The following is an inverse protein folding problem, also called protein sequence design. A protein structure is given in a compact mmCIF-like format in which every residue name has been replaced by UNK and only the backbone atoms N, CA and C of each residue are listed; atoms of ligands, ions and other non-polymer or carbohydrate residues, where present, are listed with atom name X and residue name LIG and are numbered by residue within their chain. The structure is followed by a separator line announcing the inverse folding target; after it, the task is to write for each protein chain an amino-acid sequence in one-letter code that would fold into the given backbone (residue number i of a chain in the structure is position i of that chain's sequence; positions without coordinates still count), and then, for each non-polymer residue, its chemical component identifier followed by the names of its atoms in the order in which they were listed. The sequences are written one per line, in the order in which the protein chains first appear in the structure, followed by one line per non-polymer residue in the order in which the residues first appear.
data_IF_743643440225
#
_entry.id   IF_743643440225
#
_cell.length_a   1.000
_cell.length_b   1.000
_cell.length_c   1.000
_cell.angle_alpha   90.00
_cell.angle_beta   90.00
_cell.angle_gamma   90.00
#
_symmetry.space_group_name_H-M   'P 1'
#
loop_
_entity.id
_entity.type
_entity.pdbx_description
1 polymer ?
#
# COMPACT_ATOMS: atom_id res chain seq x y z
N UNK A 1 -20.14 -0.09 -4.71
CA UNK A 1 -18.92 -0.08 -4.78
C UNK A 1 -18.28 -1.34 -2.93
N UNK A 2 -16.96 -1.44 -3.15
CA UNK A 2 -17.53 -2.14 -1.58
C UNK A 2 -16.97 -0.95 -0.95
N UNK A 3 -17.37 -1.58 0.82
CA UNK A 3 -17.22 -0.31 1.67
C UNK A 3 -16.00 0.28 1.96
N UNK A 4 -14.76 -0.81 2.21
CA UNK A 4 -13.99 -0.72 2.56
C UNK A 4 -12.69 0.88 2.17
N UNK A 5 -13.37 1.38 0.71
CA UNK A 5 -12.81 1.73 -0.34
C UNK A 5 -13.19 3.33 -0.13
N UNK A 6 -14.32 3.44 1.20
CA UNK A 6 -14.71 5.03 1.84
C UNK A 6 -13.02 5.05 2.61
N UNK A 7 -12.50 4.04 3.20
CA UNK A 7 -11.49 4.86 4.27
C UNK A 7 -10.18 4.93 3.50
N UNK A 8 -9.19 6.13 3.42
CA UNK A 8 -8.21 6.53 2.11
C UNK A 8 -7.25 5.69 2.52
N UNK A 9 -6.78 4.66 3.42
CA UNK A 9 -5.86 3.30 3.24
C UNK A 9 -6.32 2.24 2.43
N UNK A 10 -7.38 2.45 2.22
CA UNK A 10 -8.16 0.81 2.18
C UNK A 10 -8.42 0.49 0.37
N UNK A 11 -7.73 2.16 -0.25
CA UNK A 11 -8.14 1.92 -1.88
C UNK A 11 -7.03 1.20 -2.83
N UNK A 12 -7.19 1.05 -3.83
CA UNK A 12 -6.33 0.48 -4.99
C UNK A 12 -5.23 1.11 -4.97
N UNK A 13 -4.83 0.33 -4.76
CA UNK A 13 -2.88 1.44 -4.99
C UNK A 13 -2.19 1.40 -3.63
N UNK A 14 -3.29 1.18 -2.38
CA UNK A 14 -2.64 1.71 -1.01
C UNK A 14 -1.48 0.37 -0.54
N UNK A 15 -0.96 1.06 -0.16
CA UNK A 15 -0.31 0.07 1.34
C UNK A 15 -1.50 -0.48 2.33
N UNK A 16 -2.17 -1.67 2.04
CA UNK A 16 -3.39 -1.40 2.82
C UNK A 16 -3.59 -1.40 4.56
N UNK A 17 -4.05 0.09 5.39
CA UNK A 17 -4.24 0.22 6.45
C UNK A 17 -2.86 1.01 7.00
N UNK A 18 -1.74 1.00 6.00
CA UNK A 18 -0.29 1.71 5.96
C UNK A 18 -0.04 2.77 5.36
N UNK A 19 0.11 2.51 4.31
CA UNK A 19 0.35 3.85 3.36
C UNK A 19 -0.50 4.08 2.24
N UNK A 20 -1.43 5.42 2.24
CA UNK A 20 -2.09 5.95 1.11
C UNK A 20 -0.97 5.97 0.44
N UNK A 21 -1.86 5.66 -1.80
CA UNK A 21 -1.08 6.01 -2.59
C UNK A 21 -1.19 7.09 -2.45
N UNK A 22 0.09 8.01 -3.21
CA UNK A 22 0.66 9.45 -3.34
C UNK A 22 -0.53 9.96 -4.71
N UNK A 23 -0.96 9.35 -5.32
CA UNK A 23 -1.59 9.39 -6.66
C UNK A 23 -2.80 8.33 -7.05
N UNK A 24 -3.68 8.43 -6.97
CA UNK A 24 -5.09 7.54 -7.54
C UNK A 24 -4.81 7.33 -8.75
N UNK A 25 -4.11 6.12 -9.08
CA UNK A 25 -4.37 6.26 -10.85
C UNK A 25 -5.44 4.80 -11.29
N UNK A 26 -5.80 4.33 -10.72
CA UNK A 26 -6.96 2.93 -10.31
C UNK A 26 -7.58 3.85 -12.02
N UNK A 27 -7.96 2.80 -12.79
CA UNK A 27 -8.93 3.53 -13.98
C UNK A 27 -10.47 2.62 -13.18
N UNK A 28 -11.37 3.45 -14.33
CA UNK A 28 -13.03 3.26 -14.12
C UNK A 28 -13.19 1.70 -13.68
N UNK A 29 -13.88 1.50 -13.26
CA UNK A 29 -14.57 -0.18 -13.26
C UNK A 29 -15.02 -0.66 -14.61
N UNK A 30 -14.18 -1.53 -14.78
CA UNK A 30 -14.45 -2.60 -15.81
C UNK A 30 -13.49 -2.83 -16.94
N UNK A 31 -12.42 -1.40 -16.46
CA UNK A 31 -10.90 -1.13 -17.36
C UNK A 31 -10.49 -1.91 -16.24
N UNK A 32 -8.83 -2.68 -17.32
CA UNK A 32 -8.20 -3.42 -16.70
C UNK A 32 -6.72 -2.64 -16.19
N UNK A 33 -6.46 -2.68 -14.74
CA UNK A 33 -5.35 -2.05 -14.38
C UNK A 33 -4.30 -2.98 -14.63
N UNK A 34 -2.77 -2.15 -14.52
CA UNK A 34 -1.57 -3.32 -14.33
C UNK A 34 -0.96 -2.61 -13.29
N UNK A 35 -1.13 -3.28 -11.97
CA UNK A 35 -0.44 -3.23 -10.44
C UNK A 35 1.51 -3.94 -11.43
N UNK A 36 2.25 -3.55 -10.30
CA UNK A 36 3.94 -3.91 -9.71
C UNK A 36 4.16 -3.87 -8.76
N UNK A 37 5.15 -4.90 -8.17
CA UNK A 37 5.46 -4.75 -6.75
C UNK A 37 6.85 -4.64 -6.77
N UNK A 38 7.53 -4.10 -6.43
CA UNK A 38 9.27 -4.13 -6.45
C UNK A 38 9.80 -4.23 -4.72
N UNK A 39 10.06 -5.16 -4.24
CA UNK A 39 11.01 -5.60 -2.98
C UNK A 39 12.36 -5.86 -3.38
N UNK A 40 13.44 -4.84 -3.46
CA UNK A 40 14.46 -5.24 -3.29
C UNK A 40 15.46 -4.46 -2.17
N UNK A 41 16.55 -5.92 -1.80
CA UNK A 41 16.72 -5.16 0.15
C UNK A 41 15.59 -4.42 0.17
N UNK A 42 15.75 -3.70 1.20
CA UNK A 42 15.13 -2.75 2.41
C UNK A 42 14.13 -1.86 1.54
N UNK A 43 14.07 -1.41 0.29
CA UNK A 43 13.27 -0.64 -0.79
C UNK A 43 12.28 -1.75 -1.03
N UNK A 44 10.61 -1.02 -0.74
CA UNK A 44 9.47 -1.42 -1.12
C UNK A 44 9.12 -0.58 -2.39
N UNK A 45 8.59 -0.74 -3.41
CA UNK A 45 7.60 0.10 -4.30
C UNK A 45 6.30 -0.83 -4.44
N UNK A 46 5.20 0.18 -4.53
CA UNK A 46 4.28 -0.37 -5.12
C UNK A 46 3.71 0.72 -6.92
N UNK A 47 3.52 -0.04 -7.50
CA UNK A 47 3.71 0.87 -9.41
C UNK A 47 1.87 0.43 -9.53
N UNK A 48 1.10 1.39 -9.71
CA UNK A 48 -0.18 1.55 -10.52
C UNK A 48 0.01 2.23 -11.64
N UNK A 49 -0.54 1.31 -12.68
CA UNK A 49 -0.66 1.80 -14.26
C UNK A 49 0.64 2.55 -14.65
N UNK A 50 2.35 2.22 -14.06
CA UNK A 50 3.18 2.86 -14.59
C UNK A 50 3.66 3.68 -13.51
N UNK A 51 2.78 4.12 -12.48
CA UNK A 51 3.57 5.23 -11.29
C UNK A 51 3.75 4.61 -10.54
N UNK A 52 4.93 4.57 -9.67
CA UNK A 52 4.87 4.62 -8.34
C UNK A 52 3.86 5.26 -7.31
N UNK A 53 2.94 3.93 -6.66
CA UNK A 53 2.35 4.92 -6.35
C UNK A 53 2.51 4.93 -4.02
N UNK A 54 3.36 4.26 -3.78
CA UNK A 54 3.96 3.99 -2.70
C UNK A 54 5.52 3.57 -2.85
N UNK A 55 6.23 3.73 -2.10
CA UNK A 55 7.78 4.13 -1.58
C UNK A 55 8.25 4.12 -0.29
N UNK A 56 8.46 2.90 0.60
CA UNK A 56 8.74 2.91 1.63
C UNK A 56 10.11 1.91 2.03
N UNK A 57 10.58 2.41 3.05
CA UNK A 57 11.52 1.00 3.21
C UNK A 57 11.03 -0.09 4.38
N UNK A 58 11.54 -1.23 4.52
CA UNK A 58 11.34 -2.07 5.25
C UNK A 58 12.02 -2.08 6.36
N UNK A 59 11.64 -2.62 7.47
CA UNK A 59 12.67 -2.88 8.51
C UNK A 59 12.99 -1.95 9.48
N UNK A 60 12.44 -0.31 9.16
CA UNK A 60 13.66 1.08 10.03
C UNK A 60 12.60 1.14 10.82
N UNK A 61 12.94 2.06 11.77
CA UNK A 61 11.94 2.36 12.82
C UNK A 61 10.55 3.12 12.11
N UNK A 62 10.45 4.19 10.91
CA UNK A 62 8.96 4.60 10.29
C UNK A 62 8.49 2.96 10.21
N UNK A 63 8.76 2.24 9.84
CA UNK A 63 8.28 0.53 9.48
C UNK A 63 7.70 0.25 10.46
N UNK A 64 7.90 0.07 11.80
CA UNK A 64 7.78 -0.40 12.79
C UNK A 64 6.39 0.70 13.62
N UNK A 65 6.89 2.03 13.67
CA UNK A 65 5.83 2.74 13.82
C UNK A 65 4.92 2.63 12.96
N UNK A 66 4.39 2.63 11.35
CA UNK A 66 3.21 2.22 10.63
C UNK A 66 2.56 0.99 11.19
N UNK A 67 3.55 0.32 11.44
CA UNK A 67 2.68 -0.93 11.96
C UNK A 67 1.99 -0.80 13.07
N UNK A 68 2.75 -0.39 13.80
CA UNK A 68 2.27 -0.49 15.66
C UNK A 68 0.88 0.27 15.55
N UNK A 69 0.47 1.45 14.83
CA UNK A 69 -0.96 2.46 14.34
C UNK A 69 -1.26 1.96 13.09
N UNK A 70 -1.11 0.10 12.77
CA UNK A 70 -2.42 -0.24 11.89
C UNK A 70 -2.97 -1.13 12.61
N UNK A 71 -4.01 -2.28 11.93
CA UNK A 71 -4.51 -3.38 11.91
C UNK A 71 -3.81 -4.57 11.84
N UNK A 72 -2.53 -4.39 11.87
CA UNK A 72 -1.55 -5.45 11.90
C UNK A 72 -0.70 -5.67 13.17
N UNK A 73 -0.89 -4.70 14.14
CA UNK A 73 -0.16 -4.11 15.05
C UNK A 73 0.20 -5.35 16.19
N UNK A 74 -1.45 -6.36 15.94
CA UNK A 74 -1.04 -7.57 16.85
C UNK A 74 -1.17 -8.93 16.01
N UNK A 75 -0.58 -9.11 14.90
CA UNK A 75 -0.31 -10.07 14.35
C UNK A 75 0.72 -10.71 14.25
N UNK A 76 0.92 -12.30 14.37
CA UNK A 76 2.58 -12.96 15.01
C UNK A 76 2.76 -12.78 13.36
N UNK A 77 4.20 -12.49 12.95
CA UNK A 77 5.00 -13.15 11.68
C UNK A 77 4.86 -11.34 10.71
N UNK A 78 3.99 -10.64 11.04
CA UNK A 78 3.22 -9.48 10.29
C UNK A 78 4.78 -8.37 10.55
N UNK A 79 5.82 -8.03 9.74
CA UNK A 79 6.57 -6.90 9.27
C UNK A 79 8.34 -7.38 9.51
#
# INVERSE_FOLDING_TARGET
GHPDGKIHKHRAGDLYDLIACSKETVKPVGEWDKAEIIANHSTLQLILNGTVVVKTTLWDNNWQDMIAHSKFKNMPGFG
#
